data_IF_710937750050
#
_entry.id   IF_710937750050
#
_cell.length_a   1.000
_cell.length_b   1.000
_cell.length_c   1.000
_cell.angle_alpha   90.00
_cell.angle_beta   90.00
_cell.angle_gamma   90.00
#
_symmetry.space_group_name_H-M   'P 1'
#
loop_
_entity.id
_entity.type
_entity.pdbx_description
1 polymer ?
#
# COMPACT_ATOMS: atom_id res chain seq x y z
N UNK A 1 28.26 25.41 -10.05
CA UNK A 1 27.84 24.17 -10.39
C UNK A 1 27.02 24.26 -11.67
N UNK A 2 27.81 24.25 -12.62
CA UNK A 2 27.67 23.40 -13.91
C UNK A 2 26.29 22.24 -14.49
N UNK A 3 25.42 22.16 -15.36
CA UNK A 3 24.80 21.26 -15.56
C UNK A 3 25.36 20.25 -15.47
N UNK A 4 26.73 19.87 -15.45
CA UNK A 4 27.70 18.29 -15.79
C UNK A 4 28.21 17.83 -14.47
N UNK A 5 28.02 18.53 -13.37
CA UNK A 5 28.50 18.59 -12.20
C UNK A 5 27.26 18.08 -11.44
N UNK A 6 25.57 18.11 -11.51
CA UNK A 6 24.98 17.98 -10.34
C UNK A 6 24.67 16.88 -10.38
N UNK A 7 25.13 16.77 -9.04
CA UNK A 7 25.24 15.44 -8.01
C UNK A 7 24.09 15.70 -6.89
N UNK A 8 22.92 14.71 -6.57
CA UNK A 8 22.03 14.70 -5.77
C UNK A 8 22.47 14.38 -4.21
N UNK A 9 22.14 15.34 -3.72
CA UNK A 9 22.52 14.79 -2.00
C UNK A 9 22.25 13.31 -1.73
N UNK A 10 23.39 12.90 -1.02
CA UNK A 10 23.68 11.62 -0.32
C UNK A 10 22.32 11.11 0.35
N UNK A 11 21.39 10.15 -0.22
CA UNK A 11 20.35 9.37 -0.14
C UNK A 11 18.81 10.08 -0.34
N UNK A 12 19.05 11.43 -1.33
CA UNK A 12 18.18 11.38 -2.44
C UNK A 12 17.33 11.08 -2.64
N UNK A 13 18.28 9.58 -3.44
CA UNK A 13 17.48 8.96 -4.52
C UNK A 13 17.83 7.23 -4.08
N UNK A 14 16.66 6.61 -4.48
CA UNK A 14 16.63 5.43 -4.23
C UNK A 14 16.37 4.49 -5.44
N UNK A 15 16.98 3.51 -5.85
CA UNK A 15 16.57 2.84 -6.95
C UNK A 15 15.39 1.89 -7.02
N UNK A 16 14.46 1.95 -7.99
CA UNK A 16 13.20 1.26 -8.06
C UNK A 16 13.33 0.04 -7.97
N UNK A 17 12.33 -0.96 -7.11
CA UNK A 17 12.67 -2.67 -7.57
C UNK A 17 11.74 -2.74 -8.61
N UNK A 18 12.71 -3.32 -9.72
CA UNK A 18 11.74 -4.18 -10.79
C UNK A 18 11.71 -5.39 -10.72
N UNK A 19 10.04 -5.75 -10.21
CA UNK A 19 9.81 -7.44 -10.08
C UNK A 19 10.09 -8.03 -11.84
N UNK A 20 9.97 -9.69 -11.63
CA UNK A 20 9.77 -10.12 -12.49
C UNK A 20 10.93 -10.29 -13.72
N UNK A 21 11.81 -10.25 -13.44
CA UNK A 21 13.13 -10.19 -14.03
C UNK A 21 14.02 -11.21 -13.38
N UNK A 22 14.09 -12.34 -13.62
CA UNK A 22 14.65 -13.62 -13.39
C UNK A 22 14.51 -13.52 -11.86
N UNK A 23 15.57 -15.31 -11.57
CA UNK A 23 15.39 -15.50 -10.24
C UNK A 23 16.37 -14.88 -9.38
N UNK A 24 17.94 -14.60 -10.04
CA UNK A 24 18.53 -13.59 -9.16
C UNK A 24 18.37 -12.74 -8.95
N UNK A 25 17.01 -11.79 -9.29
CA UNK A 25 16.33 -10.33 -8.43
C UNK A 25 15.39 -10.77 -7.63
N UNK A 26 15.33 -12.27 -7.02
CA UNK A 26 14.19 -12.23 -5.77
C UNK A 26 13.54 -12.01 -6.07
N UNK A 27 12.77 -11.65 -6.52
CA UNK A 27 11.09 -11.75 -6.90
C UNK A 27 11.27 -11.82 -8.70
N UNK A 28 11.48 -13.16 -8.88
CA UNK A 28 11.32 -13.58 -10.37
C UNK A 28 9.96 -13.76 -10.82
N UNK A 29 9.95 -15.18 -10.12
CA UNK A 29 8.87 -16.10 -10.76
C UNK A 29 7.22 -15.75 -10.46
N UNK A 30 7.03 -15.61 -9.19
CA UNK A 30 5.88 -14.78 -8.90
C UNK A 30 5.75 -13.44 -8.27
N UNK A 31 7.03 -12.39 -8.68
CA UNK A 31 7.04 -11.37 -8.39
C UNK A 31 6.58 -10.94 -6.93
N UNK A 32 6.90 -11.80 -6.30
CA UNK A 32 6.31 -11.81 -4.48
C UNK A 32 4.88 -12.05 -4.09
N UNK A 33 4.04 -12.85 -5.10
CA UNK A 33 2.73 -12.73 -4.96
C UNK A 33 2.22 -14.43 -4.47
N UNK A 34 3.27 -15.11 -4.57
CA UNK A 34 3.00 -16.43 -4.42
C UNK A 34 2.38 -17.48 -5.46
N UNK A 35 1.46 -18.54 -5.50
CA UNK A 35 1.39 -19.22 -6.61
C UNK A 35 -0.09 -19.61 -6.91
N UNK A 36 -0.59 -19.56 -6.09
CA UNK A 36 -2.43 -19.54 -6.00
C UNK A 36 -2.84 -18.21 -5.15
N UNK A 37 -4.13 -18.50 -5.35
CA UNK A 37 -5.00 -17.64 -4.27
C UNK A 37 -5.67 -16.66 -5.21
N UNK A 38 -6.53 -15.60 -4.85
CA UNK A 38 -7.31 -14.74 -5.37
C UNK A 38 -6.29 -13.38 -5.35
N UNK A 39 -5.70 -12.52 -4.99
CA UNK A 39 -4.96 -11.96 -4.74
C UNK A 39 -3.32 -12.05 -6.00
N UNK A 40 -2.85 -13.44 -6.16
CA UNK A 40 -1.99 -13.85 -7.11
C UNK A 40 -2.32 -13.83 -8.42
N UNK A 41 -3.85 -13.50 -8.82
CA UNK A 41 -4.46 -13.24 -10.31
C UNK A 41 -4.50 -11.99 -10.50
N UNK A 42 -4.59 -11.86 -11.71
CA UNK A 42 -5.11 -10.46 -12.41
C UNK A 42 -6.11 -9.98 -11.42
N UNK A 43 -6.19 -8.12 -11.65
CA UNK A 43 -7.76 -8.11 -10.99
C UNK A 43 -7.79 -7.72 -9.84
N UNK A 44 -6.79 -7.61 -9.15
CA UNK A 44 -6.65 -7.20 -7.13
C UNK A 44 -7.72 -8.04 -6.52
N UNK A 45 -7.37 -7.70 -5.34
CA UNK A 45 -7.88 -8.66 -4.51
C UNK A 45 -9.29 -7.76 -3.92
N UNK A 46 -9.84 -8.72 -2.42
CA UNK A 46 -11.61 -8.05 -2.01
C UNK A 46 -10.92 -6.45 -1.86
N UNK A 47 -11.83 -5.67 -1.20
CA UNK A 47 -12.28 -4.70 -1.37
C UNK A 47 -11.83 -4.56 0.30
N UNK A 48 -10.95 -3.48 0.96
CA UNK A 48 -10.23 -2.80 1.57
C UNK A 48 -11.16 -2.92 3.33
N UNK A 49 -11.92 -2.97 3.28
CA UNK A 49 -12.90 -3.12 4.37
C UNK A 49 -13.81 -4.83 4.23
N UNK A 50 -13.76 -5.49 3.34
CA UNK A 50 -14.20 -6.93 3.05
C UNK A 50 -13.65 -7.57 4.38
N UNK A 51 -14.46 -8.46 4.78
CA UNK A 51 -14.04 -9.42 6.30
C UNK A 51 -14.54 -10.89 5.85
N UNK A 52 -14.83 -11.13 4.69
CA UNK A 52 -14.42 -12.76 4.54
C UNK A 52 -16.69 -13.18 4.00
N UNK A 53 -17.59 -11.94 4.43
CA UNK A 53 -19.09 -12.22 4.01
C UNK A 53 -19.55 -11.43 5.31
N UNK A 54 -18.32 -11.78 6.75
CA UNK A 54 -18.43 -10.80 7.72
C UNK A 54 -19.07 -9.01 7.85
N UNK A 55 -20.24 -8.44 8.17
CA UNK A 55 -20.51 -7.22 8.52
C UNK A 55 -18.93 -6.27 9.23
N UNK A 56 -18.50 -5.37 7.92
CA UNK A 56 -17.76 -4.20 8.00
C UNK A 56 -17.33 -4.07 9.32
N UNK A 57 -16.49 -3.78 10.31
CA UNK A 57 -15.75 -3.20 11.57
C UNK A 57 -16.98 -1.89 11.35
N UNK A 58 -16.44 -0.95 10.75
CA UNK A 58 -16.92 0.12 10.53
C UNK A 58 -18.78 0.49 10.82
N UNK A 59 -19.82 -1.04 10.27
CA UNK A 59 -21.22 -1.23 10.70
C UNK A 59 -21.40 -1.61 11.97
N UNK A 60 -20.35 -2.10 12.76
CA UNK A 60 -20.44 -2.97 13.81
C UNK A 60 -20.49 -1.88 14.72
N UNK A 61 -19.62 -0.95 14.66
CA UNK A 61 -19.72 -0.04 15.65
C UNK A 61 -20.20 0.82 15.73
N UNK A 62 -21.17 1.51 16.93
CA UNK A 62 -21.82 2.76 16.89
C UNK A 62 -21.69 3.90 15.89
N UNK A 63 -22.11 4.34 14.79
CA UNK A 63 -22.30 5.30 13.99
C UNK A 63 -21.62 6.32 14.43
N UNK A 64 -22.30 6.87 15.83
CA UNK A 64 -22.02 8.85 16.13
C UNK A 64 -21.13 7.93 17.44
N UNK A 65 -19.79 9.10 17.38
CA UNK A 65 -18.79 8.71 18.27
C UNK A 65 -18.94 10.04 18.96
N UNK A 66 -20.32 11.01 18.77
CA UNK A 66 -20.33 11.85 19.32
C UNK A 66 -20.93 13.47 18.68
N UNK A 67 -20.36 14.26 18.94
CA UNK A 67 -20.27 15.79 18.01
C UNK A 67 -19.43 16.68 18.09
N UNK A 68 -18.57 17.35 17.50
CA UNK A 68 -17.55 18.72 18.14
C UNK A 68 -18.59 19.63 18.12
N UNK A 69 -18.40 20.65 19.37
CA UNK A 69 -18.91 21.94 19.71
C UNK A 69 -17.77 22.74 18.65
N UNK A 70 -18.26 23.50 18.12
CA UNK A 70 -17.70 24.37 17.78
C UNK A 70 -16.93 25.73 18.07
N UNK A 71 -17.90 25.98 19.74
CA UNK A 71 -17.74 26.27 20.78
C UNK A 71 -16.80 26.04 21.80
N UNK A 72 -16.35 25.36 21.76
CA UNK A 72 -15.45 24.74 22.73
C UNK A 72 -14.61 26.00 23.12
N UNK A 73 -14.62 26.60 24.50
CA UNK A 73 -14.05 27.58 25.20
C UNK A 73 -12.83 26.48 26.02
N UNK A 74 -11.49 27.10 25.49
CA UNK A 74 -10.75 26.40 26.13
C UNK A 74 -10.26 26.59 27.83
#
# INVERSE_FOLDING_TARGET
MELHDLRPDSGAKKKRKRVGRGAGAGQGKTAGRGTKGQNARSGGGKGLYFEGGQLPLARRLPYKRGFTNIRKVY
#
